data_IF_015320716351
#
_entry.id   IF_015320716351
#
_cell.length_a   1.000
_cell.length_b   1.000
_cell.length_c   1.000
_cell.angle_alpha   90.00
_cell.angle_beta   90.00
_cell.angle_gamma   90.00
#
_symmetry.space_group_name_H-M   'P 1'
#
loop_
_entity.id
_entity.type
_entity.pdbx_description
1 polymer ?
#
# COMPACT_ATOMS: atom_id res chain seq x y z
N UNK A 1 -20.10 5.21 -1.33
CA UNK A 1 -18.98 5.01 -0.72
C UNK A 1 -17.89 3.83 -0.06
N UNK A 2 -17.05 3.09 0.09
CA UNK A 2 -16.70 2.15 0.52
C UNK A 2 -15.26 3.24 1.26
N UNK A 3 -15.41 2.45 2.41
CA UNK A 3 -13.78 2.77 3.32
C UNK A 3 -13.36 1.46 3.89
N UNK A 4 -12.21 1.02 3.71
CA UNK A 4 -11.35 0.32 4.55
C UNK A 4 -11.34 0.71 5.82
N UNK A 5 -10.83 -1.02 6.53
CA UNK A 5 -10.98 -0.74 7.95
C UNK A 5 -9.51 -0.40 8.30
N UNK A 6 -9.22 1.22 9.17
CA UNK A 6 -8.34 1.43 9.60
C UNK A 6 -7.32 0.69 10.71
N UNK A 7 -8.09 -0.69 10.92
CA UNK A 7 -6.94 -1.94 11.20
C UNK A 7 -6.31 -2.83 10.64
N UNK A 8 -6.45 -2.56 9.03
CA UNK A 8 -6.23 -3.41 8.06
C UNK A 8 -4.50 -3.87 8.55
N UNK A 9 -4.56 -5.00 7.81
CA UNK A 9 -3.55 -5.58 8.38
C UNK A 9 -2.26 -4.88 7.15
N UNK A 10 -1.17 -4.57 7.20
CA UNK A 10 -0.09 -4.36 6.73
C UNK A 10 1.37 -5.33 7.15
N UNK A 11 1.33 -6.53 7.10
CA UNK A 11 2.48 -7.56 7.22
C UNK A 11 3.79 -6.67 6.64
N UNK A 12 4.68 -6.41 7.96
CA UNK A 12 5.92 -5.81 7.78
C UNK A 12 6.82 -6.69 6.97
N UNK A 13 6.79 -7.81 6.55
CA UNK A 13 7.44 -8.32 5.52
C UNK A 13 7.58 -7.88 4.02
N UNK A 14 5.55 -7.47 3.78
CA UNK A 14 5.13 -6.89 2.33
C UNK A 14 6.36 -5.26 2.38
N UNK A 15 6.61 -4.62 3.45
CA UNK A 15 7.56 -3.54 3.48
C UNK A 15 8.93 -3.88 3.34
N UNK A 16 9.29 -4.68 4.56
CA UNK A 16 10.40 -5.04 4.25
C UNK A 16 11.37 -5.66 3.43
N UNK A 17 10.61 -6.70 3.06
CA UNK A 17 11.30 -7.77 1.80
C UNK A 17 10.41 -7.65 0.49
N UNK A 18 9.78 -6.90 0.18
CA UNK A 18 9.09 -6.82 -0.71
C UNK A 18 9.08 -5.42 -1.67
N UNK A 19 8.48 -4.12 -0.96
CA UNK A 19 8.09 -2.89 -1.43
C UNK A 19 9.57 -1.95 -1.10
N UNK A 20 10.52 -2.47 -0.11
CA UNK A 20 11.72 -1.54 0.16
C UNK A 20 12.69 -2.51 -0.71
N UNK A 21 12.38 -3.11 -1.08
CA UNK A 21 13.55 -3.86 -1.44
C UNK A 21 13.76 -4.05 -3.41
N UNK A 22 15.13 -3.76 -3.81
CA UNK A 22 15.40 -3.89 -4.91
C UNK A 22 15.01 -4.77 -5.93
N UNK A 23 14.38 -5.21 -6.93
CA UNK A 23 13.80 -5.87 -7.90
C UNK A 23 13.88 -6.13 -9.20
N UNK A 24 14.64 -6.54 -10.17
CA UNK A 24 14.94 -6.19 -11.70
C UNK A 24 13.48 -6.29 -12.39
N UNK A 25 12.47 -6.46 -11.79
CA UNK A 25 11.12 -6.64 -12.71
C UNK A 25 10.15 -5.80 -11.55
N UNK A 26 9.55 -4.84 -12.17
CA UNK A 26 8.49 -3.82 -11.10
C UNK A 26 8.85 -3.38 -9.87
N UNK A 27 10.02 -3.11 -9.82
CA UNK A 27 11.01 -2.31 -8.66
C UNK A 27 10.09 -0.99 -8.27
N UNK A 28 9.49 -1.53 -7.05
CA UNK A 28 8.95 -0.26 -6.63
C UNK A 28 9.97 0.61 -5.08
N UNK A 29 10.87 -0.13 -5.34
CA UNK A 29 11.96 0.42 -4.26
C UNK A 29 12.39 1.83 -4.74
N UNK A 30 12.79 1.84 -5.90
CA UNK A 30 13.73 2.86 -6.25
C UNK A 30 12.35 3.93 -6.68
N UNK A 31 11.06 3.79 -6.82
CA UNK A 31 10.30 4.67 -7.19
C UNK A 31 10.21 5.64 -5.73
N UNK A 32 9.91 4.65 -4.33
CA UNK A 32 9.69 5.05 -2.84
C UNK A 32 10.80 5.36 -2.60
N UNK A 33 11.94 5.54 -3.16
CA UNK A 33 13.33 5.95 -2.51
C UNK A 33 13.54 7.58 -2.82
N UNK A 34 12.32 7.58 -4.31
CA UNK A 34 12.26 9.24 -4.61
C UNK A 34 12.02 10.26 -3.77
N UNK A 35 11.25 9.48 -2.69
CA UNK A 35 10.50 10.54 -1.00
C UNK A 35 11.21 9.72 -0.01
N UNK A 36 12.14 9.14 -0.11
CA UNK A 36 13.38 9.02 1.23
C UNK A 36 12.38 7.67 1.77
N UNK A 37 11.54 7.00 1.29
CA UNK A 37 11.46 5.87 2.12
C UNK A 37 12.56 4.53 1.53
N UNK A 38 13.01 4.35 2.64
CA UNK A 38 13.83 2.97 2.64
C UNK A 38 13.75 2.06 3.42
N UNK A 39 14.57 0.68 3.67
CA UNK A 39 14.36 -0.08 4.26
C UNK A 39 14.93 0.53 6.32
N UNK A 40 15.32 1.64 6.20
CA UNK A 40 15.49 1.98 7.84
C UNK A 40 14.44 2.56 8.12
N UNK A 41 13.72 3.16 7.32
CA UNK A 41 12.35 4.32 7.53
C UNK A 41 11.05 3.83 7.09
N UNK A 42 10.90 1.99 7.15
CA UNK A 42 9.95 1.50 6.67
C UNK A 42 8.42 1.78 7.49
N UNK A 43 8.99 2.08 8.73
CA UNK A 43 7.94 2.24 9.87
C UNK A 43 7.12 3.97 8.83
N UNK A 44 7.87 4.62 8.61
CA UNK A 44 7.21 5.86 8.18
C UNK A 44 6.52 5.58 6.91
N UNK A 45 6.66 5.05 6.11
CA UNK A 45 6.13 3.83 4.61
C UNK A 45 4.84 3.16 5.29
N UNK A 46 4.74 2.37 6.40
CA UNK A 46 3.57 1.98 7.07
C UNK A 46 2.64 3.19 7.19
N UNK A 47 3.15 4.00 8.03
CA UNK A 47 1.92 5.05 8.90
C UNK A 47 1.75 5.80 7.91
N UNK A 48 2.10 5.91 6.32
CA UNK A 48 1.68 7.24 5.45
C UNK A 48 0.47 6.07 4.39
N UNK A 49 0.98 4.95 4.31
CA UNK A 49 0.20 4.13 3.70
C UNK A 49 -1.16 3.99 4.60
N UNK A 50 -1.52 3.92 5.88
CA UNK A 50 -2.38 3.39 6.99
C UNK A 50 -3.37 5.07 6.64
N UNK A 51 -2.63 6.10 6.23
CA UNK A 51 -3.15 7.32 6.26
C UNK A 51 -4.24 7.30 5.09
N UNK A 52 -3.66 6.41 3.96
CA UNK A 52 -4.66 6.12 2.65
C UNK A 52 -5.98 5.67 2.91
N UNK A 53 -5.57 4.83 3.61
CA UNK A 53 -7.01 4.27 4.63
C UNK A 53 -8.42 5.17 4.74
N UNK A 54 -8.20 6.06 4.68
CA UNK A 54 -9.25 7.37 4.96
C UNK A 54 -9.94 7.61 3.76
N UNK A 55 -8.91 7.18 2.56
CA UNK A 55 -9.55 7.70 1.28
C UNK A 55 -10.54 6.49 0.96
N UNK A 56 -11.32 6.86 -0.44
CA UNK A 56 -12.52 5.92 -0.72
C UNK A 56 -11.63 4.80 -1.50
N UNK A 57 -12.24 3.78 -0.87
CA UNK A 57 -11.79 2.31 -2.17
C UNK A 57 -12.81 2.09 -3.24
N UNK A 58 -12.12 1.76 -3.74
CA UNK A 58 -13.08 1.14 -5.45
C UNK A 58 -12.69 -0.15 -5.29
N UNK A 59 -13.66 -0.64 -6.11
CA UNK A 59 -13.70 -2.10 -6.13
C UNK A 59 -13.04 -2.47 -7.76
N UNK A 60 -11.56 -3.10 -7.40
CA UNK A 60 -10.88 -3.08 -8.36
C UNK A 60 -11.33 -4.74 -9.26
N UNK A 61 -11.18 -5.82 -8.80
CA UNK A 61 -11.42 -6.97 -8.96
C UNK A 61 -12.19 -7.89 -7.80
N UNK A 62 -13.03 -8.83 -8.26
CA UNK A 62 -13.08 -10.01 -7.36
C UNK A 62 -12.59 -10.96 -7.84
N UNK A 63 -11.99 -11.90 -6.91
CA UNK A 63 -11.64 -13.11 -6.20
C UNK A 63 -12.12 -14.54 -5.72
N UNK A 64 -11.86 -15.64 -6.36
CA UNK A 64 -12.29 -16.83 -5.30
C UNK A 64 -12.01 -16.65 -3.75
N UNK A 65 -11.09 -15.80 -3.51
CA UNK A 65 -10.69 -15.38 -2.17
C UNK A 65 -10.40 -14.20 -1.35
N UNK A 66 -11.82 -13.70 -1.84
CA UNK A 66 -12.05 -12.10 -1.91
C UNK A 66 -12.20 -11.36 -2.36
N UNK A 67 -12.51 -10.24 -2.27
CA UNK A 67 -12.64 -8.76 -3.16
C UNK A 67 -11.62 -7.44 -3.07
N UNK A 68 -10.93 -7.42 -4.34
CA UNK A 68 -9.63 -6.35 -4.24
C UNK A 68 -10.35 -5.41 -4.20
N UNK A 69 -9.81 -4.45 -3.32
CA UNK A 69 -10.23 -3.07 -3.57
C UNK A 69 -8.69 -1.56 -3.62
N UNK A 70 -8.85 -0.74 -4.79
CA UNK A 70 -7.92 -0.13 -4.97
C UNK A 70 -8.14 1.10 -3.78
N UNK A 71 -6.99 1.76 -3.51
CA UNK A 71 -7.00 3.21 -3.31
C UNK A 71 -6.20 4.16 -3.77
N UNK A 72 -6.71 5.04 -4.29
CA UNK A 72 -5.56 6.25 -4.84
C UNK A 72 -5.15 7.39 -3.70
N UNK A 73 -4.04 7.79 -3.41
CA UNK A 73 -3.61 8.61 -2.87
C UNK A 73 -2.56 9.43 -3.21
N UNK A 74 -2.04 9.99 -2.32
CA UNK A 74 -0.45 10.98 -2.40
C UNK A 74 0.24 10.46 -1.06
N UNK A 75 1.25 9.76 -0.89
CA UNK A 75 2.62 9.60 -0.09
C UNK A 75 3.27 10.70 -0.24
N UNK A 76 3.80 11.47 0.89
CA UNK A 76 4.76 12.56 1.12
C UNK A 76 5.71 11.92 1.91
N UNK A 77 6.79 11.78 1.05
CA UNK A 77 8.28 11.53 1.99
C UNK A 77 8.82 12.38 2.74
N UNK A 78 9.82 12.12 3.62
CA UNK A 78 10.44 12.96 4.84
C UNK A 78 11.40 14.48 4.23
N UNK A 79 11.44 14.28 3.10
CA UNK A 79 11.95 14.88 1.84
C UNK A 79 10.92 15.92 1.22
N UNK A 80 9.56 16.02 1.88
CA UNK A 80 8.27 16.80 1.15
C UNK A 80 8.33 16.06 -0.15
N UNK A 81 9.05 15.49 -0.99
CA UNK A 81 8.64 14.75 -2.51
C UNK A 81 7.64 14.09 -2.43
N UNK A 82 6.65 14.19 -3.06
CA UNK A 82 5.01 13.80 -3.34
C UNK A 82 4.42 12.68 -4.11
N UNK A 83 4.47 11.44 -3.93
CA UNK A 83 4.35 10.24 -4.81
C UNK A 83 2.89 10.01 -5.14
N UNK A 84 2.21 10.07 -6.26
CA UNK A 84 1.07 9.37 -6.58
C UNK A 84 1.02 8.02 -6.42
N UNK A 85 -0.11 7.56 -5.90
CA UNK A 85 0.43 5.87 -5.84
C UNK A 85 -1.42 5.50 -6.20
N UNK A 86 -1.22 4.24 -6.25
CA UNK A 86 -2.58 3.31 -6.05
C UNK A 86 -2.25 2.15 -5.18
N UNK A 87 -3.16 2.26 -3.97
CA UNK A 87 -2.40 0.59 -3.15
C UNK A 87 -3.87 -0.14 -3.53
N UNK A 88 -3.42 -1.84 -3.27
CA UNK A 88 -4.69 -2.54 -3.25
C UNK A 88 -4.75 -3.02 -2.33
N UNK A 89 -5.66 -3.17 -1.73
CA UNK A 89 -5.99 -3.95 -0.85
C UNK A 89 -7.22 -5.22 -0.97
N UNK A 90 -7.09 -6.89 0.13
CA UNK A 90 -8.12 -7.82 0.05
C UNK A 90 -9.03 -7.47 1.26
N UNK A 91 -10.37 -7.71 1.07
CA UNK A 91 -10.71 -8.29 2.10
C UNK A 91 -11.03 -9.56 1.72
N UNK A 92 -10.84 -10.71 2.68
CA UNK A 92 -10.46 -11.66 2.75
C UNK A 92 -12.38 -12.63 2.88
N UNK A 93 -12.43 -13.24 1.99
CA UNK A 93 -14.31 -14.20 1.92
C UNK A 93 -14.35 -14.61 2.89
N UNK A 94 -13.06 -15.01 3.86
CA UNK A 94 -13.21 -16.28 5.06
C UNK A 94 -13.47 -15.33 6.19
N UNK A 95 -12.38 -14.70 6.06
CA UNK A 95 -12.13 -13.98 7.55
C UNK A 95 -12.61 -12.80 7.73
N UNK A 96 -12.93 -11.98 6.66
CA UNK A 96 -13.46 -10.56 6.61
C UNK A 96 -12.33 -9.48 6.80
N UNK A 97 -10.99 -9.93 7.16
CA UNK A 97 -9.90 -9.18 7.34
C UNK A 97 -9.34 -8.63 6.26
N UNK A 98 -9.02 -7.54 5.96
CA UNK A 98 -8.56 -6.25 5.15
C UNK A 98 -6.87 -6.50 5.26
N UNK A 99 -6.11 -6.81 4.49
CA UNK A 99 -5.34 -7.34 4.04
C UNK A 99 -4.28 -6.46 2.88
N UNK A 100 -3.11 -5.48 3.02
CA UNK A 100 -2.33 -4.72 2.04
C UNK A 100 -1.90 -5.79 1.28
N UNK A 101 -2.49 -5.86 0.03
CA UNK A 101 -1.50 -6.46 -1.15
C UNK A 101 -0.51 -5.80 -1.72
N UNK A 102 -0.45 -4.67 -2.26
CA UNK A 102 0.63 -4.20 -2.66
C UNK A 102 0.27 -2.99 -3.36
N UNK A 103 1.26 -1.93 -3.74
CA UNK A 103 1.38 -0.44 -3.78
C UNK A 103 1.85 -0.10 -5.52
N UNK A 104 1.59 0.33 -6.39
CA UNK A 104 1.61 0.53 -7.76
C UNK A 104 1.75 2.22 -8.05
N UNK A 105 3.14 2.88 -8.55
CA UNK A 105 2.66 4.01 -9.24
C UNK A 105 1.78 4.83 -9.94
N UNK A 106 1.17 5.50 -9.67
CA UNK A 106 -0.36 6.09 -10.72
C UNK A 106 0.27 7.66 -11.76
#
# INVERSE_FOLDING_TARGET
MIYLSLNSIIPEAKLTRYLLVWKKKDDKSGFLAQAGYTINSWQSLEQDLRSLLKNEAVLDRETPFGNIYKIEGILVGSNEVKLKVATFWMIDSFSEDTRFVTLLPN
#
